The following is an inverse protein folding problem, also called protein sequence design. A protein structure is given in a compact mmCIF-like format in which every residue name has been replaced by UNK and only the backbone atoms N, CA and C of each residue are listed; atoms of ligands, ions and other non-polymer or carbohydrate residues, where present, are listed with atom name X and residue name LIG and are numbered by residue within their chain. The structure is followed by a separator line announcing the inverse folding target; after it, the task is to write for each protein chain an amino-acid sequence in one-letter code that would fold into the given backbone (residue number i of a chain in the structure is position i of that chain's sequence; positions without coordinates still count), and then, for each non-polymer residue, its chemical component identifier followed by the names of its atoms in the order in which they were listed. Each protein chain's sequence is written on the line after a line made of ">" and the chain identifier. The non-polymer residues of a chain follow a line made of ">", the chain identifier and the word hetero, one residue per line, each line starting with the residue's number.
data_IF_289983900383
#
_entry.id   IF_289983900383
#
_cell.length_a   1.000
_cell.length_b   1.000
_cell.length_c   1.000
_cell.angle_alpha   90.00
_cell.angle_beta   90.00
_cell.angle_gamma   90.00
#
_symmetry.space_group_name_H-M   'P 1'
#
loop_
_entity.id
_entity.type
_entity.pdbx_description
1 polymer ?
#
# COMPACT_ATOMS: atom_id res chain seq x y z
N UNK A 1 23.27 19.60 -15.40
CA UNK A 1 22.35 19.36 -13.92
C UNK A 1 21.67 18.03 -14.33
N UNK A 2 21.32 17.29 -13.61
CA UNK A 2 20.77 16.01 -13.78
C UNK A 2 19.28 16.45 -12.62
N UNK A 3 18.53 16.81 -13.05
CA UNK A 3 17.46 16.91 -12.26
C UNK A 3 16.90 16.31 -11.32
N UNK A 4 16.40 16.26 -10.24
CA UNK A 4 16.24 15.27 -8.97
C UNK A 4 14.98 14.74 -9.96
N UNK A 5 15.43 13.15 -9.32
CA UNK A 5 14.45 11.79 -9.69
C UNK A 5 12.70 11.95 -9.05
N UNK A 6 12.22 11.96 -10.03
CA UNK A 6 10.57 12.12 -9.61
C UNK A 6 10.18 10.92 -8.67
N UNK A 7 9.43 11.41 -7.46
CA UNK A 7 9.51 10.19 -6.56
C UNK A 7 8.20 9.48 -6.49
N UNK A 8 7.78 8.17 -6.94
CA UNK A 8 6.68 7.45 -6.97
C UNK A 8 6.33 6.53 -6.13
N UNK A 9 5.60 6.38 -5.22
CA UNK A 9 4.83 5.41 -4.25
C UNK A 9 3.64 4.67 -5.10
N UNK A 10 3.98 3.31 -5.34
CA UNK A 10 3.54 2.48 -6.25
C UNK A 10 2.76 1.30 -4.85
N UNK A 11 1.65 1.21 -4.79
CA UNK A 11 0.14 0.76 -3.50
C UNK A 11 -0.51 -0.23 -4.68
N UNK A 12 -0.29 -1.47 -4.05
CA UNK A 12 -0.76 -2.42 -4.16
C UNK A 12 -1.25 -3.73 -3.29
N UNK A 13 -2.04 -4.56 -3.62
CA UNK A 13 -2.28 -5.58 -2.90
C UNK A 13 -1.13 -6.91 -2.72
N UNK A 14 -0.76 -6.81 -3.60
CA UNK A 14 0.17 -8.08 -3.86
C UNK A 14 1.52 -7.87 -5.00
N UNK A 15 2.89 -8.12 -4.19
CA UNK A 15 3.42 -8.00 -5.84
C UNK A 15 4.26 -9.39 -5.52
N UNK A 16 4.72 -10.37 -6.67
CA UNK A 16 5.91 -11.57 -6.69
C UNK A 16 7.18 -11.12 -6.18
N UNK A 17 8.25 -11.84 -5.79
CA UNK A 17 7.43 -13.30 -4.94
C UNK A 17 6.57 -13.27 -3.54
N UNK A 18 6.31 -12.15 -3.02
CA UNK A 18 5.59 -12.08 -1.62
C UNK A 18 4.32 -12.36 -1.55
N UNK A 19 3.61 -12.53 -2.74
CA UNK A 19 2.13 -12.55 -2.73
C UNK A 19 2.28 -12.75 -3.88
N UNK A 20 1.32 -13.96 -4.65
CA UNK A 20 1.30 -14.11 -5.89
C UNK A 20 -0.18 -14.85 -6.34
N UNK A 21 -1.39 -14.29 -5.69
CA UNK A 21 -2.51 -14.90 -5.79
C UNK A 21 -3.21 -14.34 -7.65
N UNK A 22 -3.06 -13.28 -8.07
CA UNK A 22 -3.34 -12.80 -8.88
C UNK A 22 -2.61 -12.45 -9.80
N UNK A 23 -2.68 -11.99 -11.20
CA UNK A 23 -1.93 -11.40 -12.06
C UNK A 23 -1.43 -10.03 -11.52
N UNK A 24 -2.39 -9.24 -10.85
CA UNK A 24 -1.48 -7.85 -10.23
C UNK A 24 -0.50 -8.24 -9.62
N UNK A 25 0.15 -9.53 -8.83
CA UNK A 25 1.26 -9.57 -8.52
C UNK A 25 2.15 -9.68 -9.64
N UNK A 26 2.04 -10.00 -10.77
CA UNK A 26 3.50 -10.39 -11.83
C UNK A 26 3.87 -9.26 -12.44
N UNK A 27 2.16 -8.11 -12.91
CA UNK A 27 2.43 -6.89 -13.08
C UNK A 27 3.15 -5.91 -11.88
N UNK A 28 2.73 -5.97 -10.74
CA UNK A 28 3.24 -4.67 -10.08
C UNK A 28 5.11 -5.09 -10.22
N UNK A 29 5.60 -6.66 -9.63
CA UNK A 29 6.97 -6.59 -10.18
C UNK A 29 7.65 -6.05 -11.47
N UNK A 30 6.54 -6.14 -12.67
CA UNK A 30 7.07 -6.03 -13.47
C UNK A 30 7.25 -4.60 -14.26
N UNK A 31 6.08 -4.04 -13.70
CA UNK A 31 5.78 -2.38 -13.64
C UNK A 31 7.18 -1.58 -12.42
N UNK A 32 7.18 -2.05 -11.44
CA UNK A 32 7.81 -1.52 -10.75
C UNK A 32 9.43 -1.37 -11.09
N UNK A 33 9.91 -2.72 -11.57
CA UNK A 33 10.97 -2.97 -11.87
C UNK A 33 12.14 -2.60 -13.45
N UNK A 34 10.56 -1.81 -14.22
CA UNK A 34 10.41 -1.45 -15.27
C UNK A 34 11.08 0.17 -14.99
N UNK A 35 10.26 0.72 -13.92
CA UNK A 35 10.58 2.07 -13.55
C UNK A 35 11.72 2.19 -12.61
N UNK A 36 12.09 1.78 -12.04
CA UNK A 36 13.32 1.68 -11.03
C UNK A 36 14.33 1.77 -11.81
N UNK A 37 14.67 0.87 -13.19
CA UNK A 37 15.57 0.88 -14.15
C UNK A 37 15.64 2.37 -14.57
N UNK A 38 14.62 2.90 -14.76
CA UNK A 38 14.80 4.36 -15.32
C UNK A 38 15.51 5.59 -14.32
N UNK A 39 16.06 5.88 -14.95
CA UNK A 39 16.92 7.14 -14.13
C UNK A 39 16.38 8.16 -13.85
N UNK A 40 15.24 8.56 -14.41
CA UNK A 40 14.36 9.74 -14.23
C UNK A 40 13.15 9.58 -13.15
N UNK A 41 13.10 8.53 -12.22
CA UNK A 41 12.38 7.73 -11.23
C UNK A 41 13.15 7.47 -9.95
N UNK A 42 12.62 7.59 -8.36
CA UNK A 42 12.71 6.91 -7.22
C UNK A 42 11.22 6.16 -7.37
N UNK A 43 11.23 4.71 -7.36
CA UNK A 43 10.42 4.10 -6.68
C UNK A 43 10.13 3.28 -5.59
N UNK A 44 9.25 3.75 -4.79
CA UNK A 44 8.69 2.68 -3.18
C UNK A 44 7.82 1.75 -3.91
N UNK A 45 7.47 0.86 -3.26
CA UNK A 45 6.34 -0.08 -3.53
C UNK A 45 5.91 -0.06 -2.55
N UNK A 46 4.37 -0.40 -1.61
CA UNK A 46 3.84 -0.75 -0.79
C UNK A 46 3.08 -1.89 -0.79
N UNK A 47 2.78 -2.61 -0.10
CA UNK A 47 1.96 -3.49 0.33
C UNK A 47 1.71 -4.20 1.87
N UNK A 48 -0.10 -4.87 2.10
CA UNK A 48 0.22 -5.60 3.09
C UNK A 48 1.02 -6.18 3.38
N UNK A 49 1.64 -6.47 4.26
CA UNK A 49 2.12 -8.14 5.38
C UNK A 49 1.32 -9.36 6.03
N UNK A 50 0.57 -9.59 4.74
CA UNK A 50 0.03 -11.11 5.02
C UNK A 50 0.71 -12.00 6.06
N UNK A 51 -0.10 -12.59 6.92
CA UNK A 51 0.54 -13.70 7.89
C UNK A 51 1.27 -14.85 7.45
N UNK A 52 1.25 -15.18 5.94
CA UNK A 52 1.54 -15.82 4.78
C UNK A 52 3.02 -15.72 4.55
N UNK A 53 3.18 -15.00 4.47
CA UNK A 53 4.53 -14.06 4.17
C UNK A 53 5.72 -14.32 4.91
N UNK A 54 6.23 -14.83 5.00
CA UNK A 54 7.75 -15.21 5.48
C UNK A 54 8.86 -14.36 5.57
N UNK A 55 8.93 -13.52 6.86
CA UNK A 55 9.20 -12.62 7.43
C UNK A 55 11.47 -13.48 7.03
N UNK A 56 11.42 -14.23 7.38
CA UNK A 56 12.93 -15.19 7.61
C UNK A 56 13.15 -15.64 5.98
N UNK A 57 11.96 -16.01 4.69
CA UNK A 57 12.53 -16.30 3.51
C UNK A 57 13.20 -15.41 2.95
N UNK A 58 12.45 -13.63 3.41
CA UNK A 58 12.51 -12.64 2.09
C UNK A 58 13.49 -11.82 3.04
N UNK A 59 13.79 -11.63 3.97
CA UNK A 59 14.46 -10.70 5.16
C UNK A 59 13.84 -9.65 5.65
N UNK A 60 12.70 -9.60 5.76
CA UNK A 60 11.95 -8.44 6.13
C UNK A 60 12.99 -7.72 7.12
N UNK A 61 13.13 -6.46 7.46
CA UNK A 61 14.10 -5.74 8.26
C UNK A 61 12.80 -4.22 8.68
N UNK A 62 13.22 -4.09 9.62
CA UNK A 62 12.59 -2.97 10.29
C UNK A 62 13.09 -1.82 9.65
N UNK A 63 11.98 -1.06 9.30
CA UNK A 63 12.58 0.45 8.87
C UNK A 63 12.52 1.39 10.26
N UNK A 64 13.87 1.45 10.71
CA UNK A 64 13.53 2.22 12.69
C UNK A 64 12.71 3.98 12.69
N UNK A 65 12.28 4.81 11.43
CA UNK A 65 11.19 5.48 11.55
C UNK A 65 9.91 4.93 11.82
N UNK A 66 9.51 4.16 10.50
CA UNK A 66 8.45 3.43 11.14
C UNK A 66 8.26 2.24 12.05
N UNK A 67 8.92 2.49 12.70
CA UNK A 67 8.36 0.67 14.02
C UNK A 67 7.36 1.41 14.57
N UNK A 68 6.90 2.92 14.56
CA UNK A 68 5.76 3.54 15.77
C UNK A 68 4.81 4.24 14.83
N UNK A 69 4.13 3.98 14.12
CA UNK A 69 3.32 5.22 13.14
C UNK A 69 2.09 5.48 13.50
N UNK A 70 1.82 6.47 14.67
CA UNK A 70 0.52 6.65 15.23
C UNK A 70 -0.56 6.65 13.83
N UNK A 71 -1.60 6.40 13.88
CA UNK A 71 -2.62 6.66 13.43
C UNK A 71 -3.89 7.01 13.82
N UNK A 72 -5.19 7.20 13.50
CA UNK A 72 -6.54 7.81 14.19
C UNK A 72 -7.37 7.06 13.23
N UNK A 73 -8.13 5.95 13.14
CA UNK A 73 -8.53 4.83 12.46
C UNK A 73 -10.05 4.94 13.25
N UNK A 74 -11.24 4.70 12.61
CA UNK A 74 -12.37 4.43 13.47
C UNK A 74 -12.41 5.33 14.82
N UNK A 75 -12.22 6.58 14.83
CA UNK A 75 -12.01 7.04 16.26
C UNK A 75 -11.13 6.19 17.24
N UNK A 76 -10.00 5.74 17.01
CA UNK A 76 -9.14 5.12 17.88
C UNK A 76 -7.80 5.02 17.67
N UNK A 77 -6.86 5.72 18.40
CA UNK A 77 -5.53 5.79 18.34
C UNK A 77 -5.18 4.03 18.19
N UNK A 78 -4.19 3.80 16.81
CA UNK A 78 -3.66 2.67 16.49
C UNK A 78 -2.15 2.97 16.31
N UNK A 79 -1.47 1.73 16.90
CA UNK A 79 0.49 2.45 16.00
C UNK A 79 0.53 1.24 15.28
N UNK A 80 0.88 1.67 14.17
CA UNK A 80 1.32 0.99 13.13
C UNK A 80 2.29 0.91 12.76
N UNK A 81 2.95 -0.96 11.99
CA UNK A 81 4.63 -0.66 12.01
C UNK A 81 4.47 -1.30 10.53
N UNK A 82 6.17 -0.61 10.29
CA UNK A 82 6.33 -0.87 8.84
C UNK A 82 7.74 -1.94 8.76
N UNK A 83 7.70 -2.72 8.37
CA UNK A 83 9.38 -3.25 8.07
C UNK A 83 9.42 -3.13 6.06
N UNK A 84 10.94 -3.50 5.56
CA UNK A 84 10.93 -3.33 4.22
C UNK A 84 11.70 -5.06 4.26
N UNK A 85 11.71 -5.15 2.56
CA UNK A 85 12.53 -6.03 2.00
C UNK A 85 12.96 -5.92 0.52
N UNK A 86 14.07 -6.30 -0.33
CA UNK A 86 14.21 -5.81 -1.64
C UNK A 86 13.65 -7.19 -2.41
N UNK A 87 12.78 -7.06 -3.44
CA UNK A 87 12.09 -8.35 -4.40
C UNK A 87 14.13 -8.50 -4.69
N UNK A 88 13.60 -10.10 -4.52
CA UNK A 88 14.72 -10.80 -5.11
C UNK A 88 15.55 -10.77 -6.32
N UNK A 89 16.83 -10.52 -6.26
CA UNK A 89 17.53 -9.89 -7.68
C UNK A 89 17.11 -8.32 -8.23
N UNK A 90 16.67 -7.87 -7.45
CA UNK A 90 16.20 -6.28 -7.24
C UNK A 90 16.84 -5.58 -6.83
N UNK A 91 17.29 -3.94 -7.00
CA UNK A 91 16.81 -3.10 -6.30
C UNK A 91 15.38 -2.47 -5.64
N UNK A 92 14.95 -3.01 -6.22
CA UNK A 92 13.28 -2.31 -5.85
C UNK A 92 13.01 -2.79 -4.55
N UNK A 93 12.61 -1.86 -3.47
CA UNK A 93 12.37 -2.09 -2.18
C UNK A 93 10.90 -1.68 -1.93
N UNK A 94 10.12 -2.97 -0.95
CA UNK A 94 8.60 -3.27 -0.75
C UNK A 94 8.85 -3.21 0.19
N UNK A 95 8.15 -2.16 0.66
CA UNK A 95 7.43 -1.88 2.49
C UNK A 95 6.02 -2.93 2.79
N UNK A 96 5.78 -3.33 3.68
CA UNK A 96 5.07 -3.93 4.64
C UNK A 96 4.26 -3.21 5.36
N UNK A 97 3.23 -3.23 5.39
CA UNK A 97 2.66 -2.85 6.47
C UNK A 97 2.37 -3.99 7.29
N UNK A 98 2.27 -3.82 8.85
CA UNK A 98 2.32 -4.85 9.77
C UNK A 98 1.34 -4.34 10.39
N UNK A 99 -0.22 -5.15 10.27
CA UNK A 99 -1.32 -5.47 11.46
C UNK A 99 -1.53 -6.61 11.53
N UNK A 100 -2.08 -7.04 13.21
CA UNK A 100 -1.79 -8.23 13.51
C UNK A 100 -3.60 -8.29 12.66
N UNK A 101 -4.29 -7.15 13.65
CA UNK A 101 -5.85 -7.19 13.71
C UNK A 101 -6.57 -7.25 12.47
N UNK A 102 -5.78 -7.24 11.45
CA UNK A 102 -6.64 -6.72 9.49
C UNK A 102 -5.82 -7.70 8.61
N UNK A 103 -4.70 -8.09 8.50
CA UNK A 103 -4.03 -9.14 7.77
C UNK A 103 -3.25 -10.22 7.93
N UNK A 104 -2.97 -10.31 9.20
CA UNK A 104 -2.11 -11.44 9.74
C UNK A 104 -3.09 -13.08 9.45
N UNK A 105 -4.53 -12.89 9.52
CA UNK A 105 -4.98 -14.16 9.45
C UNK A 105 -5.64 -14.28 8.11
N UNK A 106 -5.58 -13.34 7.26
CA UNK A 106 -5.64 -13.41 5.85
C UNK A 106 -5.41 -14.34 5.11
N UNK A 107 -5.70 -15.29 4.29
CA UNK A 107 -5.43 -16.55 3.62
C UNK A 107 -5.02 -16.39 2.50
N UNK A 108 -4.26 -16.94 1.50
CA UNK A 108 -3.56 -16.60 0.70
C UNK A 108 -4.78 -16.57 -0.51
N UNK A 109 -5.78 -16.11 -0.57
CA UNK A 109 -6.76 -16.32 -1.32
C UNK A 109 -6.77 -14.50 -1.28
N UNK A 110 -6.33 -13.63 -0.09
CA UNK A 110 -6.15 -12.08 0.19
C UNK A 110 -7.45 -11.98 0.35
N UNK A 111 -8.31 -11.08 -0.59
CA UNK A 111 -9.51 -10.58 -0.05
C UNK A 111 -10.74 -11.90 -0.64
N UNK A 112 -10.64 -12.80 -0.59
CA UNK A 112 -11.18 -14.00 -0.65
C UNK A 112 -11.57 -14.96 0.52
N UNK A 113 -12.57 -15.47 1.34
CA UNK A 113 -12.82 -16.35 1.90
C UNK A 113 -12.68 -17.62 1.27
N UNK A 114 -11.77 -18.66 2.10
CA UNK A 114 -11.87 -20.16 1.81
C UNK A 114 -12.79 -20.71 1.08
N UNK A 115 -14.06 -20.22 0.60
CA UNK A 115 -15.21 -20.95 -0.05
C UNK A 115 -15.53 -19.57 -1.27
N UNK A 116 -14.50 -18.56 -1.41
CA UNK A 116 -14.52 -17.93 -2.43
C UNK A 116 -15.49 -16.48 -2.49
N UNK A 117 -16.18 -16.80 -1.58
CA UNK A 117 -16.71 -14.98 -0.93
C UNK A 117 -15.87 -14.22 -0.50
N UNK A 118 -16.32 -12.98 -1.34
CA UNK A 118 -15.43 -11.78 -1.07
C UNK A 118 -15.90 -11.48 0.78
N UNK A 119 -14.70 -11.19 1.26
CA UNK A 119 -14.67 -10.89 2.90
C UNK A 119 -15.34 -9.02 3.03
N UNK A 120 -16.49 -9.45 3.80
CA UNK A 120 -16.69 -7.54 4.28
C UNK A 120 -15.68 -6.78 4.73
N UNK A 121 -14.77 -7.61 5.39
CA UNK A 121 -13.51 -6.72 5.83
C UNK A 121 -12.98 -6.47 5.09
N UNK A 122 -12.77 -6.11 4.16
CA UNK A 122 -11.72 -5.68 2.97
C UNK A 122 -11.54 -4.25 2.73
N UNK A 123 -12.70 -3.70 2.79
CA UNK A 123 -12.73 -1.95 2.71
C UNK A 123 -11.77 -1.60 4.12
N UNK A 124 -12.23 -2.29 4.69
CA UNK A 124 -11.56 -1.37 6.24
C UNK A 124 -10.11 -1.75 6.12
N UNK A 125 -9.90 -2.68 6.01
CA UNK A 125 -9.00 -3.16 5.85
C UNK A 125 -7.34 -2.42 5.10
N UNK A 126 -7.56 -2.19 3.64
CA UNK A 126 -7.22 -1.36 2.65
C UNK A 126 -7.36 -0.09 3.03
N UNK A 127 -8.15 1.11 3.37
CA UNK A 127 -8.73 1.68 3.94
C UNK A 127 -7.58 2.10 5.15
N UNK A 128 -7.34 0.97 6.31
CA UNK A 128 -6.44 1.26 6.87
C UNK A 128 -4.86 1.66 6.57
N UNK A 129 -4.80 0.21 5.72
CA UNK A 129 -3.21 0.48 5.11
C UNK A 129 -2.94 1.49 4.08
N UNK A 130 -3.87 2.31 3.65
CA UNK A 130 -3.90 3.34 2.51
C UNK A 130 -3.67 4.71 3.79
N UNK A 131 -4.28 4.88 4.75
CA UNK A 131 -4.34 6.13 5.65
C UNK A 131 -2.86 5.65 6.43
N UNK A 132 -2.55 4.40 6.55
CA UNK A 132 -1.43 4.25 7.55
C UNK A 132 -0.01 4.63 6.66
N UNK A 133 0.09 4.58 5.28
CA UNK A 133 0.88 5.29 4.51
C UNK A 133 0.92 6.74 4.00
N UNK A 134 -0.19 7.26 4.36
CA UNK A 134 -0.18 8.75 4.07
C UNK A 134 0.48 9.09 5.31
N UNK A 135 0.34 8.66 6.73
CA UNK A 135 1.02 8.99 7.76
C UNK A 135 2.42 8.63 8.07
N UNK A 136 2.92 7.44 7.12
CA UNK A 136 4.18 7.18 7.13
C UNK A 136 5.08 8.04 6.79
N UNK A 137 3.97 9.01 5.88
CA UNK A 137 5.04 9.75 4.99
C UNK A 137 6.43 11.29 6.19
N UNK A 138 5.21 11.46 6.74
CA UNK A 138 5.83 12.69 7.55
C UNK A 138 7.25 11.74 8.49
N UNK A 139 6.89 10.35 9.25
CA UNK A 139 8.18 10.22 9.89
C UNK A 139 9.16 9.60 8.70
N UNK A 140 9.33 9.22 7.59
CA UNK A 140 10.16 9.10 6.78
C UNK A 140 10.42 10.20 6.16
N UNK A 141 9.86 11.44 6.52
CA UNK A 141 10.32 12.74 5.81
C UNK A 141 10.43 12.50 4.03
N UNK A 142 9.51 11.53 3.23
CA UNK A 142 10.17 11.40 1.97
C UNK A 142 7.98 11.43 1.38
N UNK A 143 8.09 12.34 0.55
CA UNK A 143 6.65 12.81 0.04
C UNK A 143 6.55 12.42 -1.57
N UNK A 144 6.37 11.73 -1.95
CA UNK A 144 6.08 11.69 -3.70
C UNK A 144 5.71 12.40 -4.14
N UNK A 145 5.99 12.57 -5.89
CA UNK A 145 5.23 13.33 -6.89
C UNK A 145 4.33 12.85 -6.95
N UNK A 146 4.50 11.20 -7.04
CA UNK A 146 3.15 10.69 -7.28
C UNK A 146 2.66 9.02 -7.04
N UNK A 147 1.57 9.02 -6.33
CA UNK A 147 1.14 7.82 -5.57
C UNK A 147 0.08 6.94 -6.74
N UNK A 148 0.71 5.89 -7.28
CA UNK A 148 0.24 4.77 -8.14
C UNK A 148 -1.29 4.02 -7.18
N UNK A 149 -2.05 4.25 -7.26
CA UNK A 149 -3.08 2.97 -6.95
C UNK A 149 -3.58 1.72 -7.54
N UNK A 150 -3.44 0.75 -7.26
CA UNK A 150 -3.96 -0.75 -8.35
C UNK A 150 -5.13 -1.15 -7.80
N UNK A 151 -6.37 -0.84 -8.65
CA UNK A 151 -7.21 -1.24 -8.32
C UNK A 151 -8.14 -0.76 -7.36
N UNK A 152 -9.09 -1.21 -6.72
CA UNK A 152 -10.27 -1.22 -5.43
C UNK A 152 -9.68 -1.17 -4.50
N UNK A 153 -8.47 -2.10 -4.61
CA UNK A 153 -7.73 -2.30 -3.10
C UNK A 153 -7.46 -0.93 -2.78
N UNK A 154 -6.95 0.25 -3.29
CA UNK A 154 -6.09 0.95 -3.10
C UNK A 154 -6.48 2.86 -3.43
N UNK A 155 -7.90 2.56 -4.18
CA UNK A 155 -8.82 3.45 -4.56
C UNK A 155 -9.39 4.43 -3.58
N UNK A 156 -9.63 4.11 -2.58
CA UNK A 156 -9.53 5.18 -1.43
C UNK A 156 -8.89 6.53 -1.50
N UNK A 157 -7.47 5.79 -1.15
CA UNK A 157 -6.50 6.99 -1.05
C UNK A 157 -6.69 7.93 -1.79
N UNK A 158 -7.22 8.42 -3.05
CA UNK A 158 -6.94 10.02 -3.67
C UNK A 158 -8.16 10.55 -2.32
N UNK A 159 -8.70 10.25 -2.13
CA UNK A 159 -10.43 10.78 -1.42
C UNK A 159 -9.73 11.09 -0.06
N UNK A 160 -8.68 10.61 1.01
CA UNK A 160 -8.25 10.00 1.87
C UNK A 160 -7.34 10.97 1.86
N UNK A 161 -6.11 11.63 0.77
CA UNK A 161 -5.18 12.47 0.57
C UNK A 161 -6.30 13.90 0.37
N UNK A 162 -6.79 13.61 0.19
CA UNK A 162 -7.68 14.79 -0.61
C UNK A 162 -8.57 15.73 0.82
N UNK A 163 -9.57 14.82 1.64
CA UNK A 163 -10.25 15.20 2.67
C UNK A 163 -9.60 15.31 4.00
N UNK A 164 -8.21 14.52 4.39
CA UNK A 164 -7.56 14.45 5.63
C UNK A 164 -6.13 15.47 5.20
N UNK A 165 -5.72 15.69 4.09
CA UNK A 165 -4.47 16.05 3.93
C UNK A 165 -3.95 17.94 3.41
N UNK A 166 -5.65 18.04 2.58
CA UNK A 166 -5.35 19.25 1.95
C UNK A 166 -4.88 19.99 1.90
N UNK A 167 -4.94 20.26 3.29
CA UNK A 167 -4.19 21.75 4.23
C UNK A 167 -2.84 21.28 4.61
N UNK A 168 -1.98 20.22 4.47
CA UNK A 168 -1.09 20.56 4.54
C UNK A 168 -0.07 20.68 3.29
N UNK A 169 0.93 21.74 3.17
CA UNK A 169 1.49 21.75 1.81
C UNK A 169 2.25 21.26 1.51
N UNK A 170 2.71 19.57 2.21
CA UNK A 170 3.60 18.64 2.00
C UNK A 170 3.04 17.63 0.95
N UNK A 171 1.80 17.58 0.85
CA UNK A 171 0.96 16.36 1.11
C UNK A 171 -0.31 17.17 -0.80
N UNK A 172 -0.17 18.62 -0.48
CA UNK A 172 -0.80 19.37 -2.07
C UNK A 172 -0.53 18.80 -3.15
N UNK A 173 1.17 19.10 -3.54
CA UNK A 173 1.35 18.60 -4.88
C UNK A 173 1.32 17.02 -4.77
N UNK A 174 1.49 16.25 -4.45
CA UNK A 174 1.07 14.67 -4.46
C UNK A 174 -0.15 14.36 -5.42
N UNK A 175 0.27 13.72 -6.66
CA UNK A 175 -0.90 13.37 -7.76
C UNK A 175 -1.06 11.98 -7.59
N UNK A 176 -2.32 11.69 -7.21
CA UNK A 176 -2.86 10.11 -7.31
C UNK A 176 -3.44 9.63 -8.52
N UNK A 177 -3.00 8.64 -8.79
CA UNK A 177 -3.30 7.94 -10.12
C UNK A 177 -3.62 6.91 -9.70
N UNK A 178 -5.18 6.06 -10.24
CA UNK A 178 -5.76 5.30 -10.26
C UNK A 178 -5.67 3.78 -11.89
N UNK A 179 -4.84 3.09 -11.21
CA UNK A 179 -4.43 2.16 -12.18
C UNK A 179 -5.54 0.50 -11.79
N UNK A 180 -6.63 0.97 -12.87
CA UNK A 180 -7.67 -0.06 -12.94
C UNK A 180 -7.53 -1.56 -13.84
N UNK A 181 -7.84 -2.62 -12.90
CA UNK A 181 -7.22 -3.60 -13.36
C UNK A 181 -8.49 -5.03 -13.93
N UNK A 182 -9.28 -4.53 -12.95
CA UNK A 182 -10.41 -5.10 -13.24
C UNK A 182 -11.84 -4.47 -12.74
N UNK A 183 -12.73 -4.48 -13.41
CA UNK A 183 -14.07 -4.10 -12.85
C UNK A 183 -15.30 -5.04 -12.67
N UNK A 184 -15.30 -5.10 -11.81
CA UNK A 184 -16.45 -6.47 -10.97
C UNK A 184 -18.02 -5.68 -10.13
N UNK A 185 -19.26 -5.56 -11.22
CA UNK A 185 -19.82 -4.95 -10.28
C UNK A 185 -20.96 -5.34 -8.94
N UNK A 186 -19.81 -6.27 -8.64
CA UNK A 186 -20.73 -7.02 -7.34
C UNK A 186 -19.55 -6.56 -6.25
N UNK A 187 -18.56 -5.61 -6.43
CA UNK A 187 -17.92 -4.96 -5.50
C UNK A 187 -18.72 -3.56 -5.02
N UNK A 188 -19.33 -3.75 -4.76
CA UNK A 188 -20.79 -2.15 -4.31
C UNK A 188 -20.07 -2.21 -2.96
N UNK A 189 -20.10 -1.01 -2.01
CA UNK A 189 -19.75 -0.49 -0.92
C UNK A 189 -20.67 0.19 -0.71
N UNK A 190 -21.45 0.23 0.82
CA UNK A 190 -21.76 1.38 1.66
C UNK A 190 -20.93 2.47 1.46
N UNK A 191 -21.97 3.73 1.13
CA UNK A 191 -21.33 4.47 1.71
C UNK A 191 -21.00 5.10 2.90
N UNK A 192 -21.70 4.44 4.57
CA UNK A 192 -21.54 4.28 5.65
C UNK A 192 -19.78 3.76 5.76
N UNK A 193 -19.41 3.03 4.99
CA UNK A 193 -18.03 2.71 5.21
C UNK A 193 -17.02 3.99 5.29
N UNK A 194 -17.53 5.35 4.67
CA UNK A 194 -16.54 6.24 4.33
C UNK A 194 -17.12 7.18 6.09
N UNK A 195 -17.54 6.93 7.03
CA UNK A 195 -17.66 7.15 8.32
C UNK A 195 -16.73 7.80 9.01
N UNK A 196 -15.86 6.05 9.16
CA UNK A 196 -14.83 5.41 9.30
C UNK A 196 -13.24 6.86 9.84
N UNK A 197 -13.76 7.51 8.72
CA UNK A 197 -12.31 8.51 8.30
C UNK A 197 -12.31 9.57 8.88
#
# INVERSE_FOLDING_TARGET
>A
MNQPKKKILFLTSEISPFSETYQLAEFSKRFSSYINDSEDYEIRISQPKYGYISERKYILREVIRLKEVPIMFDKKDKIMSIKSAFIPNSRVQVYFLLDKDHFFDINPLIYKSKNGQFNKKNFENYSLFCLSLLESFKKLFWYPDYIICNDWQTSILPMLLKNNYSKDEKYQNIKAINFIHSINSNRKLSMDCFDKF
#
